data_IF_426288129928
#
_entry.id   IF_426288129928
#
_cell.length_a   1.000
_cell.length_b   1.000
_cell.length_c   1.000
_cell.angle_alpha   90.00
_cell.angle_beta   90.00
_cell.angle_gamma   90.00
#
_symmetry.space_group_name_H-M   'P 1'
#
loop_
_entity.id
_entity.type
_entity.pdbx_description
1 polymer ?
#
# COMPACT_ATOMS: atom_id res chain seq x y z
N UNK A 1 -13.56 2.00 -10.79
CA UNK A 1 -13.07 2.07 -9.96
C UNK A 1 -11.32 1.42 -9.50
N UNK A 2 -11.72 -0.08 -10.16
CA UNK A 2 -10.22 -0.94 -10.18
C UNK A 2 -8.88 -0.02 -10.89
N UNK A 3 -9.52 0.64 -12.06
CA UNK A 3 -8.48 1.52 -12.21
C UNK A 3 -7.18 2.06 -11.53
N UNK A 4 -8.04 2.70 -10.23
CA UNK A 4 -7.48 3.67 -9.52
C UNK A 4 -6.41 3.46 -8.37
N UNK A 5 -7.41 1.78 -8.03
CA UNK A 5 -6.33 0.96 -7.19
C UNK A 5 -5.35 0.53 -7.53
N UNK A 6 -4.82 -0.34 -9.36
CA UNK A 6 -3.93 -0.41 -9.60
C UNK A 6 -3.28 0.79 -9.97
N UNK A 7 -3.33 1.75 -10.25
CA UNK A 7 -2.64 2.81 -10.24
C UNK A 7 -2.13 3.41 -8.97
N UNK A 8 -2.93 3.40 -7.97
CA UNK A 8 -2.21 3.53 -6.94
C UNK A 8 -1.29 2.45 -6.04
N UNK A 9 -1.38 1.23 -6.34
CA UNK A 9 -0.64 0.44 -6.10
C UNK A 9 0.69 0.08 -6.88
N UNK A 10 0.86 0.52 -8.27
CA UNK A 10 1.95 0.78 -9.39
C UNK A 10 2.34 2.03 -8.52
N UNK A 11 1.99 3.41 -7.99
CA UNK A 11 2.85 4.37 -7.80
C UNK A 11 3.12 4.61 -6.63
N UNK A 12 2.54 3.38 -5.48
CA UNK A 12 3.34 2.79 -4.08
C UNK A 12 4.48 2.14 -4.44
N UNK A 13 4.68 1.55 -5.25
CA UNK A 13 5.65 0.59 -5.62
C UNK A 13 6.96 1.26 -6.47
N UNK A 14 6.73 2.58 -7.42
CA UNK A 14 7.23 3.16 -7.94
C UNK A 14 7.74 4.34 -6.27
N UNK A 15 7.47 4.59 -5.79
CA UNK A 15 7.68 5.44 -4.35
C UNK A 15 8.47 4.54 -3.57
N UNK A 16 8.44 3.11 -3.06
CA UNK A 16 9.23 2.66 -2.48
C UNK A 16 10.22 2.49 -2.75
N UNK A 17 10.42 2.02 -4.21
CA UNK A 17 11.53 2.20 -5.01
C UNK A 17 12.41 3.46 -5.14
N UNK A 18 12.26 4.09 -5.05
CA UNK A 18 12.79 5.61 -4.62
C UNK A 18 13.05 6.21 -3.44
N UNK A 19 12.24 5.82 -2.25
CA UNK A 19 12.22 5.73 -1.34
C UNK A 19 13.74 5.05 -0.54
N UNK A 20 13.61 3.36 -1.41
CA UNK A 20 15.40 2.59 -1.35
C UNK A 20 16.62 3.45 -1.81
N UNK A 21 16.48 3.66 -3.16
CA UNK A 21 17.34 4.31 -3.41
C UNK A 21 17.75 6.04 -3.45
N UNK A 22 17.00 6.44 -2.41
CA UNK A 22 17.30 7.77 -1.93
C UNK A 22 18.43 8.23 -1.52
N UNK A 23 19.18 9.09 -1.56
CA UNK A 23 20.95 9.47 -1.21
C UNK A 23 20.62 10.99 -0.48
N UNK A 24 19.37 11.79 -0.86
CA UNK A 24 19.21 12.82 -0.53
C UNK A 24 17.70 13.24 0.06
N UNK A 25 18.25 14.34 1.36
CA UNK A 25 16.32 14.43 1.89
C UNK A 25 15.14 14.93 1.03
N UNK A 26 15.61 15.53 -0.28
CA UNK A 26 14.81 16.19 -1.31
C UNK A 26 13.82 14.73 -2.06
N UNK A 27 14.63 13.37 -2.36
CA UNK A 27 13.89 12.10 -2.68
C UNK A 27 12.84 11.90 -2.03
N UNK A 28 13.06 11.86 -0.82
CA UNK A 28 12.26 11.69 0.71
C UNK A 28 10.79 12.53 0.21
N UNK A 29 10.97 14.10 0.26
CA UNK A 29 9.79 14.50 -0.17
C UNK A 29 9.11 13.94 -1.53
N UNK A 30 9.84 14.10 -2.34
CA UNK A 30 8.91 13.57 -3.72
C UNK A 30 8.17 12.39 -3.42
N UNK A 31 8.99 11.18 -2.59
CA UNK A 31 8.07 9.90 -1.71
C UNK A 31 7.00 10.12 -1.68
N UNK A 32 6.83 10.86 -0.11
CA UNK A 32 6.00 11.67 0.41
C UNK A 32 4.56 12.30 -0.59
N UNK A 33 5.53 12.54 -1.48
CA UNK A 33 3.87 13.66 -2.26
C UNK A 33 3.34 12.40 -2.84
N UNK A 34 3.89 11.36 -3.52
CA UNK A 34 3.62 10.15 -4.43
C UNK A 34 3.01 9.18 -3.86
N UNK A 35 3.26 8.70 -2.26
CA UNK A 35 2.62 8.15 -1.00
C UNK A 35 1.27 8.85 -0.61
N UNK A 36 1.20 10.33 -0.56
CA UNK A 36 0.35 11.10 -0.28
C UNK A 36 -0.67 10.77 -1.63
N UNK A 37 -0.82 10.58 -2.94
CA UNK A 37 -1.53 10.82 -4.05
C UNK A 37 -1.90 9.50 -3.99
N UNK A 38 -1.21 8.44 -3.80
CA UNK A 38 -1.50 6.63 -3.67
C UNK A 38 -2.74 6.62 -2.42
N UNK A 39 -2.76 7.53 -1.40
CA UNK A 39 -3.54 6.95 -0.31
C UNK A 39 -5.11 7.25 -0.49
N UNK A 40 -5.35 7.75 -2.18
CA UNK A 40 -6.85 7.89 -2.51
C UNK A 40 -7.09 6.32 -2.49
N UNK A 41 -6.44 5.19 -2.44
CA UNK A 41 -6.53 3.72 -2.79
C UNK A 41 -7.78 3.30 -1.31
N UNK A 42 -7.61 4.22 -0.69
CA UNK A 42 -8.36 4.03 0.56
C UNK A 42 -9.81 3.71 0.07
N UNK A 43 -9.93 4.98 0.02
CA UNK A 43 -11.52 5.58 -0.20
C UNK A 43 -12.00 4.60 -1.74
N UNK A 44 -11.24 4.70 -2.31
CA UNK A 44 -11.92 3.77 -3.79
C UNK A 44 -12.07 2.76 -3.41
N UNK A 45 -11.07 1.99 -2.33
CA UNK A 45 -11.19 0.08 -1.97
C UNK A 45 -12.66 -0.15 -1.66
N UNK A 46 -12.71 1.09 -0.54
CA UNK A 46 -14.21 0.99 0.57
C UNK A 46 -14.92 1.17 -0.47
N UNK A 47 -15.42 2.50 -1.80
CA UNK A 47 -16.06 2.40 -2.82
C UNK A 47 -16.32 1.28 -3.96
N UNK A 48 -15.46 0.49 -4.15
CA UNK A 48 -15.72 -0.50 -5.05
C UNK A 48 -16.16 -1.79 -3.96
N UNK A 49 -15.82 -1.79 -3.13
CA UNK A 49 -16.73 -2.94 -1.74
C UNK A 49 -18.49 -2.63 -2.07
N UNK A 50 -18.83 -1.48 -2.35
CA UNK A 50 -20.07 -0.62 -2.04
C UNK A 50 -20.61 -1.44 -3.61
N UNK A 51 -20.31 -0.98 -4.52
CA UNK A 51 -20.48 -0.88 -5.92
C UNK A 51 -20.67 -2.76 -6.26
N UNK A 52 -19.80 -3.55 -5.75
CA UNK A 52 -19.49 -4.92 -5.96
C UNK A 52 -20.28 -5.76 -5.18
N UNK A 53 -20.49 -5.56 -3.74
CA UNK A 53 -21.56 -6.22 -2.69
C UNK A 53 -22.74 -6.00 -2.71
N UNK A 54 -23.39 -7.32 -2.89
CA UNK A 54 -25.17 -6.26 -2.24
C UNK A 54 -25.38 -6.42 -1.18
N UNK A 55 -25.99 -5.47 -0.66
CA UNK A 55 -26.36 -4.63 0.58
C UNK A 55 -26.28 -5.26 1.89
N UNK A 56 -26.75 -6.37 1.88
CA UNK A 56 -26.85 -7.30 3.11
C UNK A 56 -25.42 -7.89 3.41
N UNK A 57 -24.14 -8.44 2.50
CA UNK A 57 -23.20 -8.66 2.39
C UNK A 57 -22.07 -7.51 2.79
N UNK A 58 -22.42 -6.24 2.48
CA UNK A 58 -21.42 -5.35 2.82
C UNK A 58 -20.68 -4.79 4.21
N UNK A 59 -21.51 -5.60 5.22
CA UNK A 59 -21.20 -4.82 6.30
C UNK A 59 -19.76 -6.13 6.82
N UNK A 60 -20.04 -7.48 6.72
CA UNK A 60 -19.57 -8.50 6.42
C UNK A 60 -18.03 -7.80 5.55
N UNK A 61 -18.17 -7.54 4.61
CA UNK A 61 -17.12 -7.37 3.51
C UNK A 61 -16.12 -6.36 3.66
N UNK A 62 -16.92 -5.32 4.54
CA UNK A 62 -15.80 -3.59 4.75
C UNK A 62 -15.36 -4.41 6.19
N UNK A 63 -15.96 -4.95 7.15
CA UNK A 63 -15.47 -6.35 8.14
C UNK A 63 -13.72 -7.00 7.70
N UNK A 64 -14.27 -7.01 6.56
CA UNK A 64 -12.96 -8.36 6.03
C UNK A 64 -11.64 -6.90 5.76
N UNK A 65 -11.96 -6.15 4.90
CA UNK A 65 -11.09 -4.83 4.47
C UNK A 65 -10.43 -4.63 5.70
N UNK A 66 -11.00 -4.14 7.03
CA UNK A 66 -10.97 -3.45 8.33
C UNK A 66 -9.43 -4.82 9.08
N UNK A 67 -10.29 -5.74 8.44
CA UNK A 67 -9.63 -6.96 9.23
C UNK A 67 -8.03 -6.96 8.43
N UNK A 68 -8.23 -6.95 7.29
CA UNK A 68 -6.96 -7.08 6.44
C UNK A 68 -5.62 -5.74 6.91
N UNK A 69 -6.40 -4.80 7.11
CA UNK A 69 -5.86 -3.70 7.11
C UNK A 69 -5.00 -3.70 8.64
N UNK A 70 -5.73 -4.24 9.93
CA UNK A 70 -5.55 -4.46 11.00
C UNK A 70 -3.89 -5.95 10.83
N UNK A 71 -4.02 -6.65 10.08
CA UNK A 71 -3.53 -7.75 9.81
C UNK A 71 -2.09 -7.00 9.50
N UNK A 72 -2.02 -6.37 8.48
CA UNK A 72 -0.69 -5.21 7.88
C UNK A 72 -0.48 -4.25 8.81
N UNK A 73 -1.00 -3.55 9.42
CA UNK A 73 -1.01 -2.57 10.50
C UNK A 73 -0.17 -3.46 11.47
N UNK A 74 -0.29 -4.56 12.19
CA UNK A 74 0.55 -5.73 13.28
C UNK A 74 1.70 -6.46 12.36
N UNK A 75 1.51 -7.00 11.52
CA UNK A 75 3.25 -7.54 10.20
C UNK A 75 3.54 -6.10 10.07
N UNK A 76 3.40 -5.08 9.49
CA UNK A 76 3.82 -4.31 8.96
C UNK A 76 5.05 -3.89 9.97
N UNK A 77 5.18 -3.45 10.85
CA UNK A 77 6.06 -2.91 11.40
C UNK A 77 7.16 -3.90 12.20
N UNK A 78 6.51 -4.95 12.19
CA UNK A 78 6.89 -5.78 12.92
C UNK A 78 8.55 -6.34 12.45
N UNK A 79 7.60 -6.81 10.76
CA UNK A 79 8.45 -7.19 9.58
C UNK A 79 9.63 -6.00 9.20
N UNK A 80 8.84 -4.65 8.91
CA UNK A 80 9.95 -3.66 8.91
C UNK A 80 11.07 -3.31 9.91
N UNK A 81 10.49 -3.52 10.91
CA UNK A 81 11.57 -3.30 12.28
C UNK A 81 12.65 -4.51 11.99
N UNK A 82 12.23 -5.47 11.95
CA UNK A 82 13.50 -6.82 11.46
C UNK A 82 14.35 -6.80 10.41
N UNK A 83 13.54 -6.27 9.28
CA UNK A 83 14.28 -5.64 7.70
C UNK A 83 14.93 -4.70 8.19
N UNK A 84 14.89 -3.78 8.57
CA UNK A 84 15.21 -2.46 9.22
C UNK A 84 16.79 -2.41 9.70
N UNK A 85 16.58 -3.72 10.64
CA UNK A 85 17.89 -4.14 11.52
C UNK A 85 18.81 -4.78 10.07
N UNK A 86 18.48 -5.52 9.47
CA UNK A 86 19.50 -5.93 8.12
C UNK A 86 19.73 -4.61 7.17
N UNK A 87 19.69 -3.94 6.81
CA UNK A 87 19.80 -2.39 6.22
C UNK A 87 18.50 -1.31 6.31
N UNK A 88 18.60 -0.39 6.69
CA UNK A 88 17.39 0.70 6.48
C UNK A 88 16.51 0.94 5.25
N UNK A 89 17.44 0.52 4.03
CA UNK A 89 16.62 0.26 2.71
C UNK A 89 16.00 -1.27 2.66
N UNK A 90 15.97 -1.83 3.34
CA UNK A 90 15.28 -3.58 3.10
C UNK A 90 14.12 -3.33 3.05
N UNK A 91 13.49 -2.51 4.18
CA UNK A 91 11.82 -2.60 4.58
C UNK A 91 11.34 -1.84 2.79
N UNK A 92 12.21 -1.09 2.59
CA UNK A 92 11.11 -0.23 1.22
C UNK A 92 11.28 -1.45 0.29
N UNK A 93 12.26 -1.98 -0.59
CA UNK A 93 12.09 -3.06 -1.41
C UNK A 93 11.31 -4.10 -1.12
N UNK A 94 10.97 -4.39 -0.07
CA UNK A 94 10.07 -5.83 0.06
C UNK A 94 8.46 -4.78 -0.06
N UNK A 95 8.14 -3.59 0.45
CA UNK A 95 7.17 -2.61 0.17
C UNK A 95 7.09 -2.63 -1.32
N UNK A 96 7.80 -2.27 -1.86
CA UNK A 96 7.94 -2.81 -3.55
C UNK A 96 7.36 -3.69 -3.73
N UNK A 97 8.43 -4.72 -4.03
CA UNK A 97 7.41 -6.07 -4.08
C UNK A 97 6.56 -6.53 -4.02
N UNK A 98 5.82 -6.16 -2.71
CA UNK A 98 4.79 -6.08 -2.42
C UNK A 98 3.10 -5.94 -3.20
N UNK A 99 3.29 -4.05 -3.08
CA UNK A 99 3.26 -3.04 -4.26
C UNK A 99 3.22 -3.80 -5.59
N UNK A 100 3.72 -3.87 -6.15
CA UNK A 100 3.97 -3.97 -7.13
C UNK A 100 3.51 -5.84 -7.64
N UNK A 101 3.22 -6.72 -6.88
CA UNK A 101 3.22 -7.65 -6.69
C UNK A 101 1.77 -7.89 -7.26
N UNK A 102 1.02 -6.85 -6.04
CA UNK A 102 -0.85 -6.59 -5.83
C UNK A 102 -0.95 -5.60 -7.45
N UNK A 103 -0.02 -5.01 -7.46
CA UNK A 103 -0.89 -4.20 -9.22
C UNK A 103 -0.77 -5.26 -10.11
N UNK A 104 0.04 -6.35 -10.22
CA UNK A 104 0.04 -7.26 -11.47
C UNK A 104 -0.99 -8.27 -11.26
N UNK A 105 -0.97 -8.76 -9.73
CA UNK A 105 -2.40 -9.76 -9.84
C UNK A 105 -3.80 -9.49 -9.95
N UNK A 106 -3.91 -7.77 -9.54
CA UNK A 106 -5.28 -7.18 -9.40
C UNK A 106 -5.70 -6.96 -10.60
#
# INVERSE_FOLDING_TARGET
>A
RRPVILASNLALGFDFILMALAQALPILFIGRMISGVASASISTANAYIADVTAREKRAAAYGLLGAAFGIGFIIGPALGGFLGGISVRAPFWVAAGLALTNFLYG
#
